data_IF_635668531646
#
_entry.id   IF_635668531646
#
_cell.length_a   1.000
_cell.length_b   1.000
_cell.length_c   1.000
_cell.angle_alpha   90.00
_cell.angle_beta   90.00
_cell.angle_gamma   90.00
#
_symmetry.space_group_name_H-M   'P 1'
#
loop_
_entity.id
_entity.type
_entity.pdbx_description
1 polymer ?
#
# COMPACT_ATOMS: atom_id res chain seq x y z
N UNK A 1 11.82 5.64 -4.42
CA UNK A 1 10.74 4.40 -4.55
C UNK A 1 9.20 4.84 -3.47
N UNK A 2 9.68 4.68 -2.34
CA UNK A 2 8.51 5.26 -1.34
C UNK A 2 7.66 6.51 -1.50
N UNK A 3 8.08 7.82 -1.44
CA UNK A 3 6.91 8.81 -2.58
C UNK A 3 6.09 8.54 -3.95
N UNK A 4 6.65 7.60 -5.25
CA UNK A 4 5.96 6.88 -6.07
C UNK A 4 4.58 6.09 -5.73
N UNK A 5 4.94 5.52 -4.92
CA UNK A 5 4.43 4.58 -4.74
C UNK A 5 3.03 5.22 -3.77
N UNK A 6 3.11 6.27 -3.08
CA UNK A 6 2.00 7.14 -2.28
C UNK A 6 1.43 8.14 -3.65
N UNK A 7 2.28 8.81 -4.53
CA UNK A 7 1.80 9.11 -5.60
C UNK A 7 0.78 8.10 -6.31
N UNK A 8 0.90 7.27 -6.63
CA UNK A 8 0.02 6.22 -6.91
C UNK A 8 -0.92 5.70 -6.41
N UNK A 9 -0.82 5.83 -5.32
CA UNK A 9 -1.94 5.13 -4.63
C UNK A 9 -2.79 5.93 -4.35
N UNK A 10 -2.58 7.08 -4.18
CA UNK A 10 -3.78 8.67 -4.11
C UNK A 10 -4.19 8.29 -5.47
N UNK A 11 -3.71 8.27 -6.79
CA UNK A 11 -4.15 8.88 -8.00
C UNK A 11 -5.38 7.50 -7.90
N UNK A 12 -5.26 5.83 -7.73
CA UNK A 12 -5.99 5.17 -7.76
C UNK A 12 -6.58 4.63 -6.82
N UNK A 13 -6.40 5.54 -5.53
CA UNK A 13 -7.24 5.52 -4.29
C UNK A 13 -8.90 5.15 -4.66
N UNK A 14 -9.50 6.10 -6.10
CA UNK A 14 -11.17 6.19 -6.06
C UNK A 14 -11.66 4.64 -6.56
N UNK A 15 -10.80 3.42 -6.85
CA UNK A 15 -11.03 1.84 -6.86
C UNK A 15 -10.28 1.41 -6.38
N UNK A 16 -11.40 0.29 -5.62
CA UNK A 16 -10.35 -0.58 -4.76
C UNK A 16 -9.45 -1.66 -5.31
N UNK A 17 -10.18 -2.06 -6.70
CA UNK A 17 -9.32 -2.90 -7.49
C UNK A 17 -7.71 -2.49 -7.89
N UNK A 18 -7.62 -1.33 -8.39
CA UNK A 18 -6.92 -0.55 -8.86
C UNK A 18 -5.41 -0.23 -7.77
N UNK A 19 -6.23 0.25 -6.41
CA UNK A 19 -5.70 0.15 -5.23
C UNK A 19 -5.07 -1.13 -4.66
N UNK A 20 -5.55 -2.22 -4.99
CA UNK A 20 -5.15 -3.33 -4.42
C UNK A 20 -4.26 -3.85 -5.62
N UNK A 21 -4.18 -3.59 -6.49
CA UNK A 21 -2.75 -3.83 -7.40
C UNK A 21 -1.90 -3.13 -7.69
N UNK A 22 -2.39 -2.00 -7.20
CA UNK A 22 -0.68 -1.38 -7.71
C UNK A 22 -0.05 -1.34 -6.21
N UNK A 23 -1.02 -1.62 -4.53
CA UNK A 23 -0.41 -1.58 -3.45
C UNK A 23 0.74 -3.13 -3.43
N UNK A 24 -0.51 -4.07 -3.88
CA UNK A 24 0.85 -5.65 -4.01
C UNK A 24 2.12 -5.26 -4.81
N UNK A 25 2.00 -4.48 -6.05
CA UNK A 25 2.91 -4.59 -6.50
C UNK A 25 4.21 -3.41 -5.85
N UNK A 26 4.14 -2.41 -5.01
CA UNK A 26 4.59 -1.31 -4.08
C UNK A 26 4.91 -2.23 -2.74
N UNK A 27 4.42 -3.47 -2.50
CA UNK A 27 5.22 -4.19 -1.37
C UNK A 27 5.98 -5.11 -1.93
N UNK A 28 6.21 -5.80 -2.72
CA UNK A 28 6.80 -6.99 -3.76
C UNK A 28 7.87 -5.73 -4.28
N UNK A 29 8.15 -4.27 -4.72
CA UNK A 29 9.02 -3.43 -5.12
C UNK A 29 10.05 -3.12 -4.07
N UNK A 30 9.54 -3.46 -2.80
CA UNK A 30 10.05 -2.90 -1.36
C UNK A 30 10.12 -3.71 -0.82
N UNK A 31 10.20 -5.07 -0.90
CA UNK A 31 10.16 -6.58 0.06
C UNK A 31 11.68 -6.47 0.66
N UNK A 32 12.82 -5.98 0.23
CA UNK A 32 13.93 -5.96 0.02
C UNK A 32 14.81 -4.77 1.53
N UNK A 33 13.29 -3.77 1.50
CA UNK A 33 13.83 -2.86 2.31
C UNK A 33 12.50 -2.80 3.33
N UNK A 34 12.47 -3.70 4.51
CA UNK A 34 11.68 -3.55 5.69
C UNK A 34 11.06 -2.23 6.51
N UNK A 35 11.97 -1.68 6.32
CA UNK A 35 11.93 -0.28 7.16
C UNK A 35 10.98 0.49 5.85
N UNK A 36 11.10 0.68 4.48
CA UNK A 36 9.97 0.97 3.45
C UNK A 36 8.75 0.21 2.93
N UNK A 37 9.09 -0.62 3.81
CA UNK A 37 7.34 -1.66 3.63
C UNK A 37 7.02 -0.97 5.20
N UNK A 38 7.27 -1.18 6.03
CA UNK A 38 6.52 -0.50 7.07
C UNK A 38 6.20 0.86 6.91
N UNK A 39 6.90 1.43 6.85
CA UNK A 39 6.52 3.02 6.53
C UNK A 39 5.16 3.29 5.49
N UNK A 40 5.04 2.11 4.58
CA UNK A 40 4.11 2.05 3.55
C UNK A 40 2.99 1.62 4.12
N UNK A 41 2.65 0.27 5.11
CA UNK A 41 1.50 -0.28 5.84
C UNK A 41 1.20 0.84 6.86
N UNK A 42 2.08 1.89 7.49
CA UNK A 42 1.22 3.24 8.29
C UNK A 42 0.53 4.34 7.85
N UNK A 43 1.37 4.11 6.28
CA UNK A 43 1.01 5.67 5.70
C UNK A 43 -0.70 5.10 4.86
N UNK A 44 -0.47 3.71 4.69
CA UNK A 44 -1.37 2.95 3.55
C UNK A 44 -2.64 3.22 4.76
N UNK A 45 -2.27 2.62 5.84
CA UNK A 45 -3.65 2.68 7.36
C UNK A 45 -4.03 4.10 7.49
N UNK A 46 -2.96 5.16 7.97
CA UNK A 46 -3.28 6.37 8.12
C UNK A 46 -4.36 7.21 6.97
N UNK A 47 -3.75 6.97 5.90
CA UNK A 47 -4.78 8.04 4.48
C UNK A 47 -6.03 6.75 4.24
N UNK A 48 -6.27 5.55 4.41
CA UNK A 48 -7.13 4.69 3.78
C UNK A 48 -7.70 3.44 4.59
N UNK A 49 -7.08 3.39 5.57
CA UNK A 49 -7.57 2.29 6.64
C UNK A 49 -9.00 2.77 7.04
N UNK A 50 -9.61 3.72 6.92
CA UNK A 50 -10.98 4.43 6.85
C UNK A 50 -12.16 3.67 6.36
N UNK A 51 -11.30 2.95 4.94
CA UNK A 51 -12.00 2.44 3.76
C UNK A 51 -11.54 1.22 3.29
N UNK A 52 -10.23 0.97 3.50
CA UNK A 52 -9.61 -0.29 2.86
C UNK A 52 -9.09 -0.88 3.83
N UNK A 53 -8.79 -1.30 5.60
CA UNK A 53 -8.45 -1.81 6.12
C UNK A 53 -8.20 -3.38 5.87
N UNK A 54 -9.01 -3.83 5.82
CA UNK A 54 -8.95 -5.38 5.30
C UNK A 54 -8.55 -5.66 3.84
N UNK A 55 -8.58 -4.68 2.91
CA UNK A 55 -7.49 -4.80 1.66
C UNK A 55 -6.08 -4.10 2.06
N UNK A 56 -5.72 -3.52 3.02
CA UNK A 56 -4.19 -2.80 3.48
C UNK A 56 -3.65 -3.79 4.25
N UNK A 57 -4.64 -4.79 5.40
CA UNK A 57 -4.20 -5.70 6.20
C UNK A 57 -3.53 -7.03 5.11
N UNK A 58 -4.55 -7.40 4.56
CA UNK A 58 -4.28 -8.64 3.41
C UNK A 58 -3.24 -8.35 2.15
N UNK A 59 -2.85 -7.17 1.85
CA UNK A 59 -1.94 -6.83 1.09
C UNK A 59 -0.99 -6.86 1.68
N UNK A 60 -0.72 -6.94 3.08
CA UNK A 60 0.93 -7.16 4.17
C UNK A 60 0.82 -8.19 4.74
N UNK A 61 -0.05 -8.91 4.75
CA UNK A 61 -0.29 -10.27 5.59
C UNK A 61 0.59 -11.69 4.99
N UNK A 62 1.50 -11.61 3.84
CA UNK A 62 1.87 -12.44 2.64
C UNK A 62 3.25 -12.26 2.75
N UNK A 63 3.99 -11.38 3.65
CA UNK A 63 5.20 -11.64 4.05
C UNK A 63 5.85 -12.70 4.57
#
# INVERSE_FOLDING_TARGET
MFELSKSVLTKVSFDSSLFEKELRKFISWLENDNAQVESLHNWCLDNYGHVYKDLISKGFSKQ
#
